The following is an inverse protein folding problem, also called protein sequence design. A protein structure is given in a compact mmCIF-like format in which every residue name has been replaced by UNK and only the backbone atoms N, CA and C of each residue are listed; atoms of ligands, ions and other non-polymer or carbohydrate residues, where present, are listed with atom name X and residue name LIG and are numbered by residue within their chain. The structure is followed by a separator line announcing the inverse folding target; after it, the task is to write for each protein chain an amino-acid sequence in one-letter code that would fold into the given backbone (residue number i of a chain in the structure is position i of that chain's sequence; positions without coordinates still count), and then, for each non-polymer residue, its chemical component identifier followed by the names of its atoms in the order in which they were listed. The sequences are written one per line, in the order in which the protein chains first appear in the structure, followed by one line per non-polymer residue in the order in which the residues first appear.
data_IF_854780414974
#
_entry.id   IF_854780414974
#
_cell.length_a   1.000
_cell.length_b   1.000
_cell.length_c   1.000
_cell.angle_alpha   90.00
_cell.angle_beta   90.00
_cell.angle_gamma   90.00
#
_symmetry.space_group_name_H-M   'P 1'
#
loop_
_entity.id
_entity.type
_entity.pdbx_description
1 polymer ?
#
# COMPACT_ATOMS: atom_id res chain seq x y z
N UNK A 1 -14.24 -10.15 -41.70
CA UNK A 1 -13.03 -10.07 -41.31
C UNK A 1 -11.90 -9.41 -40.60
N UNK A 2 -10.57 -8.92 -41.30
CA UNK A 2 -10.04 -8.01 -40.88
C UNK A 2 -10.43 -6.54 -40.21
N UNK A 3 -11.67 -6.27 -40.58
CA UNK A 3 -12.72 -5.01 -39.96
C UNK A 3 -13.56 -5.38 -38.76
N UNK A 4 -13.84 -7.05 -38.45
CA UNK A 4 -14.46 -7.25 -37.59
C UNK A 4 -13.42 -7.63 -36.13
N UNK A 5 -11.96 -8.15 -36.66
CA UNK A 5 -10.94 -8.30 -35.74
C UNK A 5 -10.63 -7.01 -34.96
N UNK A 6 -10.70 -5.91 -36.21
CA UNK A 6 -10.38 -4.60 -35.13
C UNK A 6 -11.67 -3.58 -34.39
N UNK A 7 -12.75 -4.35 -34.98
CA UNK A 7 -13.55 -3.79 -34.30
C UNK A 7 -13.69 -4.96 -32.60
N UNK A 8 -13.14 -5.89 -33.05
CA UNK A 8 -12.97 -7.16 -31.68
C UNK A 8 -11.74 -6.50 -30.67
N UNK A 9 -11.22 -5.76 -31.34
CA UNK A 9 -9.75 -5.59 -30.67
C UNK A 9 -9.99 -4.52 -30.06
N UNK A 10 -10.66 -3.61 -30.46
CA UNK A 10 -11.32 -2.06 -30.19
C UNK A 10 -12.27 -2.18 -28.50
N UNK A 11 -13.38 -3.33 -28.51
CA UNK A 11 -13.86 -3.54 -27.84
C UNK A 11 -12.74 -4.10 -26.13
N UNK A 12 -11.98 -4.26 -26.89
CA UNK A 12 -11.21 -5.06 -25.49
C UNK A 12 -10.03 -4.06 -24.49
N UNK A 13 -9.98 -2.59 -25.34
CA UNK A 13 -9.13 -1.81 -24.76
C UNK A 13 -9.30 -0.98 -23.96
N UNK A 14 -9.41 -1.02 -22.55
CA UNK A 14 -10.06 0.12 -21.35
C UNK A 14 -9.24 1.02 -21.78
N UNK A 15 -10.02 2.28 -21.97
CA UNK A 15 -9.85 3.86 -21.45
C UNK A 15 -10.46 4.59 -20.80
N UNK A 16 -9.22 5.60 -20.31
CA UNK A 16 -9.33 6.22 -19.22
C UNK A 16 -8.79 7.75 -19.52
N UNK A 17 -9.19 8.86 -18.22
CA UNK A 17 -8.52 10.16 -18.74
C UNK A 17 -7.68 10.21 -17.13
N UNK A 18 -6.64 11.26 -17.31
CA UNK A 18 -6.32 11.60 -16.49
C UNK A 18 -5.43 10.96 -15.43
N UNK A 19 -4.18 11.60 -15.23
CA UNK A 19 -2.85 10.52 -14.24
C UNK A 19 -3.43 9.86 -12.98
N UNK A 20 -4.72 10.53 -12.38
CA UNK A 20 -5.05 9.79 -10.92
C UNK A 20 -5.42 8.75 -11.17
N UNK A 21 -4.92 7.93 -10.17
CA UNK A 21 -4.83 6.11 -9.67
C UNK A 21 -4.61 5.33 -11.01
N UNK A 22 -3.43 5.74 -11.97
CA UNK A 22 -2.60 5.12 -12.76
C UNK A 22 -2.46 4.10 -12.19
N UNK A 23 -1.75 3.77 -11.03
CA UNK A 23 -0.98 2.37 -10.29
C UNK A 23 -2.04 1.36 -10.17
N UNK A 24 -3.47 2.20 -9.81
CA UNK A 24 -4.02 0.94 -9.81
C UNK A 24 -5.12 0.35 -11.13
N UNK A 25 -4.85 1.35 -12.46
CA UNK A 25 -5.27 1.10 -13.47
C UNK A 25 -4.15 0.46 -14.12
N UNK A 26 -3.23 0.03 -13.77
CA UNK A 26 -1.49 -0.91 -14.44
C UNK A 26 -2.01 -1.98 -13.54
N UNK A 27 -2.10 -2.11 -12.75
CA UNK A 27 -2.16 -3.41 -11.94
C UNK A 27 -2.84 -4.16 -12.15
N UNK A 28 -4.58 -3.69 -12.52
CA UNK A 28 -5.70 -4.06 -12.36
C UNK A 28 -5.86 -4.39 -14.59
N UNK A 29 -4.93 -3.97 -15.43
CA UNK A 29 -4.71 -4.30 -16.48
C UNK A 29 -3.59 -5.25 -16.93
N UNK A 30 -2.87 -5.57 -15.91
CA UNK A 30 -1.76 -6.81 -15.70
C UNK A 30 -2.28 -7.56 -14.97
N UNK A 31 -2.95 -8.14 -13.96
CA UNK A 31 -3.94 -8.80 -13.54
C UNK A 31 -4.70 -9.55 -14.80
N UNK A 32 -5.56 -8.51 -14.81
CA UNK A 32 -7.12 -9.06 -15.88
C UNK A 32 -6.57 -9.32 -17.47
N UNK A 33 -5.46 -8.99 -17.68
CA UNK A 33 -4.70 -9.13 -19.21
C UNK A 33 -4.85 -8.48 -20.13
N UNK A 34 -5.92 -7.35 -19.46
CA UNK A 34 -6.93 -6.65 -20.45
C UNK A 34 -5.86 -5.06 -20.52
N UNK A 35 -5.59 -4.69 -21.94
CA UNK A 35 -4.90 -3.20 -22.30
C UNK A 35 -5.44 -2.37 -21.86
N UNK A 36 -5.18 -1.38 -21.50
CA UNK A 36 -5.44 -0.29 -21.09
C UNK A 36 -4.85 1.17 -21.98
N UNK A 37 -6.31 2.01 -22.14
CA UNK A 37 -5.61 3.40 -23.03
C UNK A 37 -5.21 4.88 -22.28
N UNK A 38 -4.69 5.42 -21.29
CA UNK A 38 -5.00 6.38 -20.55
C UNK A 38 -4.99 7.61 -21.60
N UNK A 39 -5.36 8.80 -21.56
CA UNK A 39 -5.50 9.89 -22.65
C UNK A 39 -5.73 11.01 -21.27
N UNK A 40 -5.51 12.21 -21.69
CA UNK A 40 -5.14 13.09 -21.31
C UNK A 40 -4.63 13.77 -19.77
N UNK A 41 -3.08 13.31 -19.95
CA UNK A 41 -2.38 13.20 -18.89
C UNK A 41 -1.94 14.57 -18.68
N UNK A 42 -1.91 15.10 -17.99
CA UNK A 42 -1.88 16.74 -17.43
C UNK A 42 -1.59 17.21 -18.36
N UNK A 43 -2.92 17.98 -19.04
CA UNK A 43 -2.55 18.80 -20.26
C UNK A 43 -2.54 20.07 -20.51
N UNK A 44 -2.75 20.71 -19.12
CA UNK A 44 -2.63 22.05 -18.61
C UNK A 44 -1.52 22.24 -17.81
N UNK A 45 -0.42 21.34 -17.30
CA UNK A 45 0.56 21.38 -16.92
C UNK A 45 1.75 22.15 -17.57
N UNK A 46 2.45 23.03 -17.19
CA UNK A 46 3.90 23.52 -17.34
C UNK A 46 4.69 22.55 -18.80
N UNK A 47 4.84 21.37 -17.47
CA UNK A 47 5.40 20.53 -18.20
C UNK A 47 4.32 18.84 -18.44
N UNK A 48 3.34 18.94 -19.30
CA UNK A 48 2.16 18.02 -20.25
C UNK A 48 2.86 16.37 -19.85
N UNK A 49 2.05 15.89 -19.59
CA UNK A 49 2.03 14.56 -19.56
C UNK A 49 2.66 13.63 -19.06
N UNK A 50 3.27 12.58 -19.23
CA UNK A 50 3.90 11.77 -17.68
C UNK A 50 4.93 12.29 -17.77
N UNK A 51 5.67 12.01 -16.16
CA UNK A 51 6.70 12.52 -15.79
C UNK A 51 7.45 11.37 -15.24
N UNK A 52 8.75 11.75 -14.78
CA UNK A 52 10.10 10.62 -14.95
C UNK A 52 9.65 9.55 -13.81
N UNK A 53 8.86 9.79 -12.43
CA UNK A 53 8.75 9.07 -11.54
C UNK A 53 7.70 7.90 -12.39
N UNK A 54 6.69 8.19 -12.93
CA UNK A 54 5.57 7.18 -14.03
C UNK A 54 6.27 6.53 -14.89
N UNK A 55 7.84 6.98 -15.54
CA UNK A 55 8.53 6.36 -16.45
C UNK A 55 9.42 5.18 -15.41
N UNK A 56 9.59 5.49 -14.59
CA UNK A 56 10.01 4.48 -13.74
C UNK A 56 9.46 3.23 -13.09
N UNK A 57 8.20 3.48 -13.26
CA UNK A 57 6.92 2.59 -13.04
C UNK A 57 6.53 2.18 -13.62
N UNK A 58 6.66 2.45 -15.03
CA UNK A 58 6.34 1.64 -15.88
C UNK A 58 7.97 0.36 -16.52
N UNK A 59 8.70 1.11 -16.39
CA UNK A 59 10.23 0.47 -16.22
C UNK A 59 10.08 -0.73 -15.16
N UNK A 60 9.70 -0.54 -14.15
CA UNK A 60 9.43 -1.21 -13.06
C UNK A 60 8.45 -3.02 -13.53
N UNK A 61 7.18 -2.35 -14.05
CA UNK A 61 6.54 -3.58 -14.44
C UNK A 61 6.99 -4.14 -15.64
N UNK A 62 8.05 -3.47 -16.60
CA UNK A 62 8.58 -4.21 -17.10
C UNK A 62 9.24 -4.97 -17.19
N UNK A 63 9.90 -4.89 -15.83
CA UNK A 63 11.13 -6.23 -15.09
C UNK A 63 10.81 -7.14 -14.70
N UNK A 64 8.94 -7.14 -14.37
CA UNK A 64 8.47 -7.98 -13.48
C UNK A 64 7.59 -8.43 -14.43
N UNK A 65 7.25 -8.15 -15.28
CA UNK A 65 6.73 -8.94 -16.74
C UNK A 65 7.72 -9.17 -17.73
N UNK A 66 7.18 -10.45 -18.85
CA UNK A 66 7.79 -10.52 -19.88
C UNK A 66 6.50 -10.23 -21.49
N UNK A 67 7.24 -9.40 -22.33
CA UNK A 67 6.51 -9.23 -23.26
C UNK A 67 5.15 -7.82 -22.96
N UNK A 68 5.50 -7.10 -22.01
CA UNK A 68 4.60 -6.23 -21.68
C UNK A 68 5.15 -4.89 -22.49
N UNK A 69 4.50 -4.22 -23.12
CA UNK A 69 4.31 -2.94 -23.75
C UNK A 69 3.84 -1.36 -23.38
N UNK A 70 4.70 -0.63 -22.95
CA UNK A 70 4.32 0.58 -22.71
C UNK A 70 4.42 1.74 -24.12
N UNK A 71 3.32 2.25 -24.77
CA UNK A 71 3.46 2.94 -25.38
C UNK A 71 3.68 4.42 -25.62
N UNK A 72 4.36 5.18 -25.23
CA UNK A 72 3.96 6.94 -24.85
C UNK A 72 3.91 7.48 -25.97
N UNK A 73 3.09 8.52 -26.53
CA UNK A 73 3.08 9.63 -27.19
C UNK A 73 3.80 10.25 -27.32
N UNK A 74 4.43 10.92 -28.15
CA UNK A 74 5.27 12.32 -28.54
C UNK A 74 5.09 13.25 -27.44
N UNK A 75 4.22 13.44 -27.72
CA UNK A 75 3.43 13.98 -26.73
C UNK A 75 3.47 14.03 -24.58
N UNK A 76 3.48 12.77 -24.37
CA UNK A 76 3.50 12.29 -23.19
C UNK A 76 2.49 12.23 -22.41
N UNK A 77 1.06 12.79 -23.30
CA UNK A 77 -0.47 13.07 -22.74
C UNK A 77 -1.18 11.52 -23.30
N UNK A 78 -0.48 10.93 -23.69
CA UNK A 78 -1.47 9.72 -23.72
C UNK A 78 -0.36 8.15 -23.58
N UNK A 79 -0.67 7.68 -22.91
CA UNK A 79 0.24 6.19 -22.93
C UNK A 79 -1.02 5.08 -22.98
N UNK A 80 -0.30 4.07 -24.21
CA UNK A 80 -1.13 2.57 -24.74
C UNK A 80 -0.30 1.69 -23.40
N UNK A 81 -0.52 1.02 -22.79
CA UNK A 81 -0.47 -0.21 -21.63
C UNK A 81 -0.73 -1.74 -22.17
N UNK A 82 -0.27 -2.31 -22.93
CA UNK A 82 -0.60 -3.65 -22.76
C UNK A 82 0.06 -4.67 -22.26
N UNK A 83 -0.67 -5.13 -21.48
CA UNK A 83 0.27 -6.40 -19.75
C UNK A 83 0.80 -7.70 -20.16
N UNK A 84 1.80 -7.76 -19.71
CA UNK A 84 2.47 -9.20 -19.99
C UNK A 84 2.35 -10.13 -18.87
N UNK A 85 2.61 -11.07 -19.53
CA UNK A 85 2.68 -12.33 -18.24
C UNK A 85 3.90 -12.23 -17.19
N UNK A 86 2.96 -12.37 -15.63
CA UNK A 86 4.49 -11.96 -14.12
C UNK A 86 5.03 -13.06 -14.23
N UNK A 87 6.28 -12.46 -14.59
CA UNK A 87 7.36 -13.50 -14.09
C UNK A 87 8.06 -13.60 -13.21
N UNK A 88 8.31 -12.60 -12.38
CA UNK A 88 9.36 -12.25 -10.85
C UNK A 88 10.63 -12.11 -11.07
N UNK A 89 11.26 -12.60 -10.19
CA UNK A 89 12.39 -12.60 -10.33
C UNK A 89 13.62 -11.66 -9.61
N UNK A 90 14.75 -11.33 -9.51
CA UNK A 90 15.79 -10.49 -8.74
C UNK A 90 15.68 -9.18 -9.80
N UNK A 91 15.32 -8.09 -9.50
CA UNK A 91 15.11 -6.53 -9.77
C UNK A 91 15.96 -5.41 -8.68
N UNK A 92 16.77 -4.87 -9.50
CA UNK A 92 17.38 -4.07 -8.44
C UNK A 92 17.20 -2.53 -9.70
N UNK A 93 16.48 -1.52 -9.10
CA UNK A 93 15.98 -0.08 -9.60
C UNK A 93 16.27 0.54 -8.84
N UNK A 94 16.59 2.25 -9.14
CA UNK A 94 16.94 3.29 -8.59
C UNK A 94 15.84 4.19 -8.77
N UNK A 95 14.52 4.80 -8.28
CA UNK A 95 13.08 5.40 -7.88
C UNK A 95 13.81 6.74 -7.61
N UNK A 96 14.41 7.37 -7.43
CA UNK A 96 15.24 8.69 -7.68
C UNK A 96 14.64 9.38 -6.19
N UNK A 97 14.27 9.95 -6.67
CA UNK A 97 13.73 11.54 -4.76
C UNK A 97 12.31 11.71 -5.25
N UNK A 98 11.70 11.82 -6.66
CA UNK A 98 10.28 12.50 -6.54
C UNK A 98 9.40 11.75 -6.04
N UNK A 99 9.44 10.30 -5.77
CA UNK A 99 8.58 9.85 -4.85
C UNK A 99 8.98 8.80 -4.19
N UNK A 100 8.40 8.50 -2.57
CA UNK A 100 8.72 7.68 -1.99
C UNK A 100 8.73 6.27 -2.69
N UNK A 101 9.50 5.50 -1.93
CA UNK A 101 9.20 4.25 -2.37
C UNK A 101 7.98 3.25 -2.13
N UNK A 102 7.41 3.69 -0.99
CA UNK A 102 6.29 3.08 -1.34
C UNK A 102 4.80 3.50 -2.35
N UNK A 103 5.18 4.66 -3.37
CA UNK A 103 4.33 4.58 -4.61
C UNK A 103 4.74 3.14 -5.71
N UNK A 104 5.92 2.69 -5.65
CA UNK A 104 6.24 1.70 -6.18
C UNK A 104 5.93 0.28 -5.27
N UNK A 105 6.61 0.00 -4.14
CA UNK A 105 6.11 -1.09 -2.99
C UNK A 105 4.02 -1.10 -3.59
N UNK A 106 3.71 -0.57 -3.34
CA UNK A 106 2.04 -0.54 -3.62
C UNK A 106 2.33 -1.45 -4.54
N UNK A 107 2.50 -1.05 -6.16
CA UNK A 107 2.28 -2.34 -7.41
C UNK A 107 3.20 -3.28 -7.36
N UNK A 108 3.87 -3.81 -6.64
CA UNK A 108 4.81 -4.59 -6.00
C UNK A 108 3.82 -5.53 -5.42
N UNK A 109 3.45 -5.41 -3.98
CA UNK A 109 2.42 -6.21 -3.00
C UNK A 109 1.31 -6.55 -3.79
N UNK A 110 0.82 -5.73 -4.81
CA UNK A 110 -0.59 -6.58 -5.81
C UNK A 110 0.21 -7.82 -6.71
N UNK A 111 0.91 -7.17 -7.14
CA UNK A 111 1.32 -8.31 -8.17
C UNK A 111 2.30 -9.59 -7.87
N UNK A 112 3.25 -9.19 -7.05
CA UNK A 112 4.62 -10.12 -6.56
C UNK A 112 3.78 -12.08 -5.84
N UNK A 113 2.19 -11.98 -5.37
CA UNK A 113 2.43 -13.53 -5.24
C UNK A 113 1.50 -14.03 -6.20
N UNK A 114 1.50 -13.52 -7.43
CA UNK A 114 0.99 -14.34 -8.52
C UNK A 114 2.21 -14.04 -9.98
N UNK A 115 3.67 -14.27 -9.59
CA UNK A 115 4.49 -13.92 -9.95
C UNK A 115 4.85 -15.39 -10.64
N UNK A 116 5.71 -16.12 -11.70
CA UNK A 116 5.96 -17.57 -12.25
C UNK A 116 7.52 -18.00 -11.06
N UNK A 117 8.14 -16.93 -10.49
CA UNK A 117 9.45 -16.95 -9.96
C UNK A 117 9.39 -16.47 -8.64
N UNK A 118 10.09 -16.61 -7.16
CA UNK A 118 9.62 -15.56 -6.31
C UNK A 118 10.32 -14.12 -5.99
N UNK A 119 10.39 -13.33 -5.62
CA UNK A 119 10.01 -11.80 -6.00
C UNK A 119 11.20 -11.24 -5.31
N UNK A 120 12.39 -11.04 -5.36
CA UNK A 120 13.63 -10.51 -4.86
C UNK A 120 13.86 -8.97 -5.40
N UNK A 121 13.21 -7.93 -4.75
CA UNK A 121 13.48 -6.95 -5.57
C UNK A 121 14.35 -5.81 -4.50
N UNK A 122 15.76 -4.78 -4.83
CA UNK A 122 16.25 -3.88 -4.49
C UNK A 122 16.18 -2.71 -5.05
N UNK A 123 15.08 -1.67 -4.52
CA UNK A 123 15.13 -0.52 -4.60
C UNK A 123 15.99 0.52 -3.95
N UNK A 124 16.12 1.62 -4.50
CA UNK A 124 16.64 2.85 -3.97
C UNK A 124 16.12 4.01 -4.56
N UNK A 125 15.83 4.88 -3.34
CA UNK A 125 15.16 6.25 -2.89
C UNK A 125 15.34 6.32 -1.94
N UNK A 126 13.81 7.24 -1.77
CA UNK A 126 12.80 7.92 -1.01
C UNK A 126 12.12 6.97 -0.18
N UNK A 127 12.77 6.52 1.24
CA UNK A 127 11.90 5.32 2.23
C UNK A 127 10.56 6.07 2.99
N UNK A 128 10.55 7.41 3.28
CA UNK A 128 9.70 7.69 3.97
C UNK A 128 9.42 9.81 3.33
N UNK A 129 8.48 9.35 2.70
CA UNK A 129 8.36 11.21 1.96
C UNK A 129 6.57 11.03 2.05
N UNK A 130 6.30 12.54 1.88
CA UNK A 130 5.20 12.87 1.84
C UNK A 130 4.20 12.31 0.98
N UNK A 131 2.95 11.91 1.31
CA UNK A 131 2.25 11.76 0.08
C UNK A 131 1.15 10.32 0.15
N UNK A 132 2.51 9.45 -0.14
CA UNK A 132 2.15 8.23 -0.16
C UNK A 132 2.50 7.38 0.87
N UNK A 133 1.83 6.20 1.09
CA UNK A 133 2.31 5.08 2.07
C UNK A 133 3.79 5.16 2.16
N UNK A 134 4.30 5.21 3.76
CA UNK A 134 6.32 5.05 3.56
C UNK A 134 5.79 3.25 3.09
N UNK A 135 7.65 3.19 3.23
CA UNK A 135 7.97 1.54 3.25
C UNK A 135 7.54 1.02 4.96
N UNK A 136 7.79 1.62 5.87
CA UNK A 136 7.28 1.47 7.23
C UNK A 136 5.86 1.11 7.00
N UNK A 137 5.21 1.91 6.37
CA UNK A 137 3.96 1.89 6.97
C UNK A 137 3.45 0.25 6.37
N UNK A 138 4.02 0.44 5.07
CA UNK A 138 3.80 -0.63 4.40
C UNK A 138 3.89 -2.59 4.77
N UNK A 139 5.01 -2.14 5.24
CA UNK A 139 5.84 -2.81 6.71
C UNK A 139 4.82 -3.65 7.32
N UNK A 140 4.14 -2.81 8.36
CA UNK A 140 3.73 -2.83 9.31
C UNK A 140 2.09 -3.15 9.00
N UNK A 141 1.44 -2.54 8.23
CA UNK A 141 0.05 -2.34 7.43
C UNK A 141 -0.01 -3.57 6.42
N UNK A 142 0.51 -3.42 5.54
CA UNK A 142 0.15 -4.35 4.49
C UNK A 142 0.92 -5.72 4.66
N UNK A 143 1.84 -6.10 4.94
CA UNK A 143 2.19 -7.42 5.34
C UNK A 143 1.79 -8.34 5.95
N UNK A 144 0.94 -7.68 6.88
CA UNK A 144 0.26 -8.65 8.06
C UNK A 144 -1.41 -8.68 6.78
N UNK A 145 -1.48 -8.06 6.43
CA UNK A 145 -3.06 -8.47 5.46
C UNK A 145 -2.07 -9.50 4.53
N UNK A 146 -1.49 -9.13 3.80
CA UNK A 146 -1.21 -10.24 2.67
C UNK A 146 -0.85 -11.84 3.20
N UNK A 147 -0.08 -11.90 4.61
CA UNK A 147 -0.06 -12.91 4.86
C UNK A 147 -1.42 -13.67 5.85
N UNK A 148 -2.31 -12.94 5.94
CA UNK A 148 -3.93 -13.34 6.18
C UNK A 148 -4.27 -14.07 4.66
N UNK A 149 -4.00 -13.50 3.66
CA UNK A 149 -4.98 -14.28 1.91
C UNK A 149 -3.60 -15.52 1.63
N UNK A 150 -2.35 -15.57 1.94
CA UNK A 150 -1.46 -16.42 1.54
C UNK A 150 -1.38 -17.56 1.99
N UNK A 151 -1.47 -18.71 1.43
CA UNK A 151 -1.25 -20.07 1.84
C UNK A 151 0.26 -20.43 2.78
N UNK A 152 0.89 -19.62 2.06
CA UNK A 152 2.54 -19.91 2.59
C UNK A 152 3.15 -18.39 2.23
N UNK A 153 3.71 -18.07 3.17
CA UNK A 153 4.16 -16.51 3.39
C UNK A 153 5.73 -16.53 4.05
N UNK A 154 5.80 -17.76 4.20
CA UNK A 154 7.35 -17.95 4.76
C UNK A 154 8.04 -17.10 3.28
N UNK A 155 9.15 -16.45 3.67
CA UNK A 155 9.74 -15.32 3.05
C UNK A 155 9.51 -14.17 2.28
N UNK A 156 7.75 -13.90 2.95
CA UNK A 156 7.35 -12.27 2.32
C UNK A 156 7.90 -11.60 3.46
N UNK A 157 8.88 -10.74 3.11
CA UNK A 157 9.03 -9.67 4.21
C UNK A 157 9.90 -8.19 3.21
N UNK A 158 9.87 -7.18 4.26
CA UNK A 158 10.60 -5.83 3.86
C UNK A 158 11.35 -5.40 4.64
N UNK A 159 12.95 -5.39 4.49
CA UNK A 159 13.50 -5.19 4.92
C UNK A 159 14.10 -3.59 4.38
N UNK A 160 14.26 -2.62 5.45
CA UNK A 160 15.01 -1.48 5.39
C UNK A 160 16.58 -1.39 5.64
N UNK A 161 17.34 -1.70 4.58
CA UNK A 161 18.76 -1.58 4.66
C UNK A 161 19.30 -0.10 4.63
N UNK A 162 18.52 0.56 4.09
CA UNK A 162 19.15 2.03 4.27
C UNK A 162 17.89 2.92 4.51
N UNK A 163 18.12 3.85 5.54
CA UNK A 163 16.82 5.07 5.24
C UNK A 163 17.26 6.07 4.38
N UNK A 164 16.33 6.35 3.59
CA UNK A 164 16.43 7.50 2.17
C UNK A 164 15.11 8.77 2.95
N UNK A 165 15.95 10.32 3.26
CA UNK A 165 14.67 11.22 3.40
C UNK A 165 14.78 11.91 2.65
N UNK A 166 13.47 12.99 2.04
CA UNK A 166 13.68 13.85 1.62
C UNK A 166 14.59 15.11 1.86
N UNK A 167 15.52 15.78 1.12
CA UNK A 167 15.42 15.81 -0.76
C UNK A 167 16.26 15.35 -1.13
N UNK A 168 17.30 14.30 -0.15
CA UNK A 168 18.36 14.07 -0.96
C UNK A 168 18.23 12.34 -1.47
N UNK A 169 17.44 11.67 -0.74
CA UNK A 169 17.08 9.94 -0.68
C UNK A 169 18.07 8.98 0.00
N UNK A 170 18.72 8.15 -1.42
CA UNK A 170 19.24 7.46 -0.98
C UNK A 170 19.49 6.51 -0.22
N UNK A 171 17.95 5.66 0.53
CA UNK A 171 17.73 4.85 0.96
C UNK A 171 17.63 3.51 0.09
N UNK A 172 17.21 2.42 0.89
CA UNK A 172 18.12 1.54 0.15
C UNK A 172 16.88 -0.09 0.94
N UNK A 173 15.95 -0.38 -0.03
CA UNK A 173 15.26 -1.44 0.81
C UNK A 173 15.48 -2.75 -0.12
N UNK A 174 15.04 -4.01 0.64
CA UNK A 174 14.83 -5.17 -0.02
C UNK A 174 13.63 -5.73 0.47
N UNK A 175 12.84 -6.12 -0.73
CA UNK A 175 11.29 -6.35 -1.02
C UNK A 175 11.51 -8.30 -1.12
N UNK A 176 11.19 -9.52 -0.16
CA UNK A 176 10.97 -10.28 -1.19
C UNK A 176 9.42 -10.81 -0.64
N UNK A 177 9.12 -11.92 -2.26
CA UNK A 177 7.88 -12.53 -1.97
C UNK A 177 7.65 -14.11 -2.43
N UNK A 178 7.66 -14.72 -1.71
CA UNK A 178 7.53 -15.95 -2.44
C UNK A 178 5.71 -15.89 -3.23
N UNK A 179 5.75 -16.86 -3.92
CA UNK A 179 4.93 -17.03 -4.99
C UNK A 179 3.45 -18.00 -4.11
N UNK A 180 2.28 -17.33 -4.47
CA UNK A 180 1.03 -17.53 -4.06
C UNK A 180 0.70 -18.85 -5.36
N UNK A 181 0.50 -19.94 -5.06
CA UNK A 181 -1.01 -20.79 -6.27
C UNK A 181 -2.32 -19.89 -6.49
N UNK A 182 -2.76 -19.66 -5.30
CA UNK A 182 -4.09 -19.29 -4.61
C UNK A 182 -4.01 -18.38 -3.29
N UNK A 183 -5.07 -17.43 -3.22
CA UNK A 183 -5.07 -16.94 -2.21
C UNK A 183 -6.34 -17.72 -1.54
N UNK A 184 -6.75 -17.42 -0.18
CA UNK A 184 -7.74 -18.17 0.98
C UNK A 184 -8.70 -17.24 1.02
N UNK A 185 -9.92 -17.67 1.10
CA UNK A 185 -10.98 -16.66 1.25
C UNK A 185 -11.25 -16.46 2.70
N UNK A 186 -11.80 -15.15 2.76
CA UNK A 186 -11.11 -14.84 4.23
C UNK A 186 -12.66 -14.09 4.69
N UNK A 187 -12.82 -14.54 6.17
CA UNK A 187 -13.96 -14.39 6.67
C UNK A 187 -13.65 -13.23 7.94
N UNK A 188 -13.73 -11.77 7.88
CA UNK A 188 -12.93 -11.26 8.79
C UNK A 188 -14.26 -9.99 9.17
N UNK A 189 -14.78 -10.72 9.74
CA UNK A 189 -15.46 -9.17 10.37
C UNK A 189 -15.75 -8.64 11.83
N UNK A 190 -14.70 -9.27 13.02
CA UNK A 190 -14.26 -8.92 14.30
C UNK A 190 -13.25 -8.15 13.90
N UNK A 191 -12.81 -7.29 14.47
CA UNK A 191 -11.59 -6.87 14.94
C UNK A 191 -10.74 -6.74 16.28
N UNK A 192 -11.91 -7.17 17.00
CA UNK A 192 -11.22 -7.75 18.56
C UNK A 192 -10.27 -6.04 19.34
N UNK A 193 -10.03 -6.26 20.29
CA UNK A 193 -9.55 -5.11 21.25
C UNK A 193 -8.43 -4.99 20.98
N UNK A 194 -7.45 -3.98 21.21
CA UNK A 194 -6.48 -2.96 20.88
C UNK A 194 -5.14 -3.97 22.18
N UNK A 195 -4.65 -4.76 21.93
CA UNK A 195 -3.90 -5.69 22.94
C UNK A 195 -2.60 -5.22 23.45
N UNK A 196 -1.93 -4.05 22.23
CA UNK A 196 -0.55 -3.95 22.25
C UNK A 196 -0.01 -2.64 21.40
N UNK A 197 0.68 -1.71 21.70
CA UNK A 197 1.13 -1.26 20.74
C UNK A 197 2.81 -0.76 20.59
N UNK A 198 3.26 -1.35 19.55
CA UNK A 198 5.02 -1.04 19.46
C UNK A 198 5.15 0.39 18.46
N UNK A 199 6.47 0.48 18.26
CA UNK A 199 6.83 2.04 17.48
C UNK A 199 8.53 1.74 17.17
N UNK A 200 8.69 2.59 16.11
CA UNK A 200 10.08 2.84 15.87
C UNK A 200 10.21 4.22 15.64
N UNK A 201 11.08 5.04 15.99
CA UNK A 201 11.08 5.84 16.20
C UNK A 201 12.77 5.97 15.64
N UNK A 202 13.09 6.80 14.23
CA UNK A 202 14.39 6.52 13.34
C UNK A 202 14.67 7.95 13.79
N UNK A 203 16.00 8.07 12.89
CA UNK A 203 16.64 9.42 13.13
C UNK A 203 18.13 9.20 12.14
N UNK A 204 18.03 9.78 11.23
CA UNK A 204 19.01 9.61 10.46
C UNK A 204 19.83 10.70 9.81
N UNK A 205 21.08 10.97 10.28
CA UNK A 205 22.61 11.99 9.91
C UNK A 205 21.90 13.73 11.20
N UNK A 206 21.30 12.78 12.31
CA UNK A 206 20.78 13.66 13.45
C UNK A 206 21.44 13.22 14.59
N UNK A 207 21.13 13.65 15.73
CA UNK A 207 21.76 13.32 17.12
C UNK A 207 20.28 12.08 17.32
N UNK A 208 20.69 11.05 17.79
CA UNK A 208 19.41 10.03 18.28
C UNK A 208 18.84 10.32 19.73
N UNK A 209 19.08 11.81 20.14
CA UNK A 209 18.43 11.86 20.74
C UNK A 209 16.71 12.63 20.63
N UNK A 210 16.46 13.01 19.38
CA UNK A 210 15.43 13.80 18.58
C UNK A 210 14.56 12.71 18.78
N UNK A 211 14.83 11.16 18.24
CA UNK A 211 14.16 10.10 18.02
C UNK A 211 13.51 9.74 19.54
N UNK A 212 14.45 10.00 20.38
CA UNK A 212 13.94 9.66 22.07
C UNK A 212 13.15 10.43 22.54
N UNK A 213 12.71 11.78 22.15
CA UNK A 213 11.85 12.64 22.48
C UNK A 213 10.47 12.24 21.44
N UNK A 214 10.97 12.01 20.63
CA UNK A 214 9.34 11.18 19.39
C UNK A 214 8.69 10.21 20.70
N UNK A 215 10.11 9.13 20.99
CA UNK A 215 9.06 8.38 21.87
C UNK A 215 8.16 9.07 23.08
N UNK A 216 9.42 9.93 24.02
CA UNK A 216 8.87 10.22 25.42
C UNK A 216 7.16 10.56 25.16
N UNK A 217 7.35 11.43 24.25
CA UNK A 217 6.20 12.31 23.58
C UNK A 217 4.67 11.28 23.10
N UNK A 218 4.80 10.41 22.43
CA UNK A 218 4.49 9.40 21.66
C UNK A 218 3.60 8.40 23.25
N UNK A 219 4.77 7.62 23.62
CA UNK A 219 4.51 6.93 24.61
C UNK A 219 3.65 7.90 26.00
N UNK A 220 3.59 8.56 26.12
CA UNK A 220 2.71 9.47 27.39
C UNK A 220 1.61 9.71 26.65
N UNK A 221 1.10 9.41 25.15
CA UNK A 221 -0.18 9.97 25.05
C UNK A 221 -0.48 9.01 24.82
N UNK A 222 0.17 7.21 24.28
CA UNK A 222 -0.44 5.79 24.35
C UNK A 222 -1.23 5.61 25.88
N UNK A 223 -0.14 5.68 26.68
CA UNK A 223 0.10 5.05 28.21
C UNK A 223 -1.52 5.83 28.57
N UNK A 224 -1.81 6.86 28.38
CA UNK A 224 -3.15 6.57 29.34
C UNK A 224 -4.22 5.82 28.57
N UNK A 225 -4.12 4.89 27.50
CA UNK A 225 -4.97 4.49 27.25
C UNK A 225 -4.53 2.89 27.33
N UNK A 226 -3.01 2.21 27.33
CA UNK A 226 -2.77 1.42 27.52
C UNK A 226 -1.24 0.99 27.62
N UNK A 227 -1.25 -0.12 28.96
CA UNK A 227 -0.03 -0.41 29.51
C UNK A 227 1.11 -1.09 28.78
N UNK A 228 0.71 -2.12 27.74
CA UNK A 228 1.92 -2.98 26.77
C UNK A 228 1.77 -1.78 25.63
N UNK A 229 3.11 -1.13 25.91
CA UNK A 229 3.73 0.23 24.86
C UNK A 229 5.06 -0.48 24.84
N UNK A 230 5.65 -0.57 23.80
CA UNK A 230 7.05 -0.52 23.85
C UNK A 230 7.38 -0.27 21.95
N UNK A 231 8.29 0.70 21.97
CA UNK A 231 8.99 1.73 21.00
C UNK A 231 10.14 1.71 21.61
N UNK A 232 11.57 1.54 20.00
CA UNK A 232 12.56 1.55 19.92
C UNK A 232 13.08 2.36 18.89
N UNK A 233 14.34 2.68 18.98
CA UNK A 233 15.32 3.64 18.15
C UNK A 233 16.08 3.09 17.19
N UNK A 234 15.66 3.80 15.76
CA UNK A 234 16.22 3.65 15.10
C UNK A 234 17.16 3.83 14.27
N UNK A 235 18.44 4.24 14.88
CA UNK A 235 19.64 5.69 14.45
C UNK A 235 20.61 4.71 13.31
N UNK A 236 20.59 5.40 12.38
CA UNK A 236 21.38 5.46 11.21
C UNK A 236 22.30 6.45 11.22
N UNK A 237 23.54 5.83 10.68
CA UNK A 237 24.82 6.48 10.46
C UNK A 237 25.82 6.49 9.34
N UNK A 238 26.37 7.51 8.38
CA UNK A 238 26.80 7.29 7.47
C UNK A 238 26.24 6.87 6.28
N UNK A 239 26.81 6.14 5.22
CA UNK A 239 25.86 5.64 3.95
C UNK A 239 24.06 4.57 4.19
N UNK A 240 24.48 4.17 6.24
CA UNK A 240 22.99 3.41 5.90
C UNK A 240 22.04 4.79 6.50
N UNK A 241 22.10 5.85 6.28
CA UNK A 241 21.43 7.61 7.07
C UNK A 241 20.58 8.08 5.56
N UNK A 242 20.93 7.56 4.05
CA UNK A 242 20.91 7.79 2.90
C UNK A 242 21.57 9.34 2.79
N UNK A 243 21.41 10.53 2.22
CA UNK A 243 21.82 11.47 1.83
C UNK A 243 21.30 13.15 2.60
N UNK A 244 20.14 12.72 3.35
CA UNK A 244 19.33 13.79 4.00
C UNK A 244 19.25 13.74 5.87
N UNK A 245 19.41 15.01 6.62
CA UNK A 245 19.00 14.48 8.03
C UNK A 245 17.20 14.42 8.00
N UNK A 246 17.18 13.80 9.03
CA UNK A 246 15.42 14.10 9.52
C UNK A 246 15.11 12.65 10.38
N UNK A 247 14.01 12.73 10.95
CA UNK A 247 13.71 12.03 11.75
C UNK A 247 11.93 11.52 11.88
N UNK A 248 12.03 10.52 12.53
CA UNK A 248 10.23 10.77 12.54
C UNK A 248 10.07 9.10 13.38
N UNK A 249 8.74 9.10 13.62
CA UNK A 249 8.09 7.84 14.41
C UNK A 249 6.95 7.36 13.26
N UNK A 250 6.73 5.93 13.75
CA UNK A 250 5.99 4.58 13.33
C UNK A 250 5.31 3.92 14.44
N UNK A 251 4.04 4.01 14.66
CA UNK A 251 3.63 3.37 15.61
C UNK A 251 2.56 2.21 15.11
N UNK A 252 2.61 1.40 15.36
CA UNK A 252 1.57 0.07 15.45
C UNK A 252 0.60 -0.08 16.37
N UNK A 253 -0.66 -0.26 16.42
CA UNK A 253 -1.59 -0.83 17.48
C UNK A 253 -1.65 -2.61 16.92
N UNK A 254 -2.05 -3.45 17.57
CA UNK A 254 -2.22 -4.94 17.35
C UNK A 254 -3.18 -5.39 18.34
N UNK A 255 -3.99 -5.60 17.50
CA UNK A 255 -5.41 -6.01 18.00
C UNK A 255 -5.75 -7.83 18.99
N UNK A 256 -6.07 -8.14 19.23
CA UNK A 256 -6.40 -9.23 19.81
C UNK A 256 -7.04 -10.30 18.45
N UNK A 257 -7.20 -10.19 17.34
CA UNK A 257 -7.57 -10.85 16.08
C UNK A 257 -6.24 -10.10 15.18
N UNK A 258 -5.50 -10.09 15.67
CA UNK A 258 -4.06 -9.93 14.81
C UNK A 258 -4.35 -8.85 13.89
N UNK A 259 -5.29 -7.12 13.92
CA UNK A 259 -5.08 -6.76 13.00
C UNK A 259 -4.35 -5.46 13.02
N UNK A 260 -3.57 -4.81 12.13
CA UNK A 260 -2.98 -3.90 12.93
C UNK A 260 -3.64 -2.80 12.10
N UNK A 261 -2.68 -1.75 13.43
CA UNK A 261 -3.65 -0.19 12.66
C UNK A 261 -2.05 0.37 12.66
N UNK A 262 -2.23 1.28 11.93
CA UNK A 262 -0.66 2.05 11.70
C UNK A 262 -0.86 3.28 11.35
N UNK A 263 0.24 4.58 11.97
CA UNK A 263 0.24 5.99 12.00
C UNK A 263 1.75 6.51 12.00
N UNK A 264 2.09 7.08 11.17
CA UNK A 264 3.58 7.76 10.56
C UNK A 264 3.06 9.11 10.83
N UNK A 265 4.80 9.81 11.24
CA UNK A 265 4.95 11.17 11.25
C UNK A 265 5.66 11.16 11.09
N UNK A 266 6.75 12.49 10.19
CA UNK A 266 8.07 12.75 9.86
C UNK A 266 8.83 14.09 10.45
N UNK A 267 9.76 14.35 10.30
CA UNK A 267 10.18 15.99 9.84
C UNK A 267 9.73 16.33 8.75
N UNK A 268 10.10 17.73 8.64
CA UNK A 268 9.73 18.44 7.27
C UNK A 268 11.28 18.16 7.21
N UNK A 269 11.06 17.86 5.32
CA UNK A 269 12.49 17.85 4.88
C UNK A 269 13.61 19.15 4.85
N UNK A 270 14.48 19.36 4.83
CA UNK A 270 15.24 20.24 5.15
C UNK A 270 15.29 21.16 3.39
N UNK A 271 15.41 22.95 3.83
CA UNK A 271 15.46 23.38 2.74
C UNK A 271 13.72 23.34 1.79
N UNK A 272 12.84 22.99 2.61
CA UNK A 272 11.48 23.11 2.27
C UNK A 272 10.41 24.11 1.98
N UNK A 273 11.37 24.95 3.12
CA UNK A 273 10.42 26.57 3.57
C UNK A 273 9.54 26.20 4.74
N UNK A 274 9.08 25.09 5.32
CA UNK A 274 8.57 24.71 6.25
C UNK A 274 9.82 25.15 7.55
N UNK A 275 8.94 25.67 8.62
CA UNK A 275 9.73 25.49 9.85
C UNK A 275 9.90 24.03 10.42
N UNK A 276 11.78 24.09 11.33
CA UNK A 276 11.93 22.96 11.69
C UNK A 276 10.73 22.35 12.60
N UNK A 277 10.78 20.32 12.44
CA UNK A 277 9.47 20.37 13.30
C UNK A 277 10.52 20.15 14.91
N UNK A 278 8.95 19.78 15.58
CA UNK A 278 9.77 19.40 16.84
C UNK A 278 9.02 18.09 17.43
N UNK A 279 10.03 17.42 18.02
CA UNK A 279 10.39 16.14 18.14
C UNK A 279 8.96 15.58 19.17
N UNK A 280 8.55 16.24 19.98
CA UNK A 280 7.59 16.39 21.06
C UNK A 280 6.15 15.87 19.85
N UNK A 281 6.11 17.34 19.33
CA UNK A 281 5.14 17.53 18.47
C UNK A 281 4.90 16.69 17.75
N UNK A 282 6.11 15.41 16.71
CA UNK A 282 6.21 14.93 15.95
C UNK A 282 4.95 13.55 16.61
N UNK A 283 5.89 12.80 17.73
CA UNK A 283 5.40 12.14 18.56
C UNK A 283 3.91 12.01 18.98
N UNK A 284 3.59 13.17 19.31
CA UNK A 284 2.13 13.60 19.71
C UNK A 284 1.36 13.13 18.51
N UNK A 285 1.36 14.05 17.30
CA UNK A 285 0.62 13.68 16.25
C UNK A 285 0.69 12.37 15.62
N UNK A 286 2.02 11.75 15.71
CA UNK A 286 1.61 10.31 15.47
C UNK A 286 0.77 9.58 16.36
N UNK A 287 0.90 9.35 17.77
CA UNK A 287 -0.47 8.95 18.69
C UNK A 287 -1.91 9.82 18.14
N UNK A 288 -2.12 10.46 17.73
CA UNK A 288 -3.06 11.18 17.60
C UNK A 288 -3.96 10.44 16.43
N UNK A 289 -2.36 10.43 15.24
CA UNK A 289 -3.18 9.85 13.82
C UNK A 289 -3.70 8.31 14.03
N UNK A 290 -2.57 7.59 15.13
CA UNK A 290 -3.02 6.27 15.54
C UNK A 290 -4.47 5.76 15.96
N UNK A 291 -4.84 6.80 16.80
CA UNK A 291 -5.62 7.07 17.69
C UNK A 291 -7.00 7.02 16.77
N UNK A 292 -6.89 8.06 15.75
CA UNK A 292 -7.71 8.50 14.57
C UNK A 292 -8.32 6.86 13.66
N UNK A 293 -6.84 6.54 13.51
CA UNK A 293 -6.83 5.02 12.40
C UNK A 293 -7.84 4.17 13.56
N UNK A 294 -7.60 3.43 14.99
CA UNK A 294 -8.38 2.82 15.63
C UNK A 294 -9.89 3.38 15.85
N UNK A 295 -9.97 4.38 15.78
CA UNK A 295 -11.63 4.56 15.70
C UNK A 295 -11.75 5.14 14.74
N UNK A 296 -11.68 5.17 13.33
CA UNK A 296 -12.29 4.74 11.75
C UNK A 296 -12.57 2.97 11.97
N UNK A 297 -11.55 2.30 12.94
CA UNK A 297 -11.75 1.60 12.69
C UNK A 297 -11.73 -0.16 11.49
N UNK A 298 -12.79 -1.04 12.24
CA UNK A 298 -12.68 -2.00 11.19
C UNK A 298 -11.00 -3.09 11.10
N UNK A 299 -11.35 -3.94 10.05
CA UNK A 299 -10.50 -4.99 9.91
C UNK A 299 -8.74 -4.82 9.19
N UNK A 300 -8.61 -3.95 9.05
CA UNK A 300 -7.49 -3.57 8.14
C UNK A 300 -7.31 -1.67 8.35
N UNK A 301 -6.01 -1.58 8.19
CA UNK A 301 -5.81 -0.07 7.97
C UNK A 301 -6.41 0.60 7.15
N UNK A 302 -6.66 1.90 6.94
CA UNK A 302 -7.28 2.56 6.26
C UNK A 302 -6.48 2.37 4.66
N UNK A 303 -5.07 2.57 4.83
CA UNK A 303 -4.18 2.25 3.64
C UNK A 303 -4.02 1.05 3.10
N UNK A 304 -4.46 0.03 3.47
CA UNK A 304 -4.24 -1.68 3.40
C UNK A 304 -6.03 -1.77 2.30
N UNK A 305 -7.32 -0.94 2.41
CA UNK A 305 -8.01 -1.36 2.06
C UNK A 305 -8.13 -2.03 0.84
N UNK A 306 -7.19 -1.02 -0.23
CA UNK A 306 -6.62 -1.95 -1.52
C UNK A 306 -6.82 -3.03 -1.77
N UNK A 307 -5.37 -2.96 -1.08
CA UNK A 307 -5.01 -4.88 -1.00
C UNK A 307 -6.02 -6.22 -0.51
N UNK A 308 -6.82 -5.68 0.10
CA UNK A 308 -7.51 -6.54 0.76
C UNK A 308 -8.65 -7.13 -0.17
N UNK A 309 -9.02 -5.60 -0.90
CA UNK A 309 -10.56 -5.49 -2.26
C UNK A 309 -9.74 -6.56 -3.07
N UNK A 310 -9.03 -6.43 -2.94
CA UNK A 310 -7.88 -6.73 -4.45
C UNK A 310 -7.90 -8.30 -4.05
N UNK A 311 -7.01 -8.87 -3.29
CA UNK A 311 -7.19 -10.37 -2.65
C UNK A 311 -8.26 -11.13 -2.36
N UNK A 312 -9.58 -10.19 -1.97
CA UNK A 312 -11.00 -10.80 -1.88
C UNK A 312 -11.74 -11.01 -3.35
N UNK A 313 -10.91 -10.40 -4.25
CA UNK A 313 -11.79 -10.44 -5.50
C UNK A 313 -10.27 -11.58 -6.82
N UNK A 314 -9.55 -11.25 -6.33
CA UNK A 314 -8.71 -12.56 -6.61
C UNK A 314 -8.79 -14.15 -5.94
N UNK A 315 -9.24 -14.28 -5.15
CA UNK A 315 -9.97 -15.60 -4.41
C UNK A 315 -10.39 -16.27 -5.20
N UNK A 316 -10.34 -17.66 -4.57
CA UNK A 316 -11.32 -18.56 -5.17
C UNK A 316 -13.01 -18.43 -5.80
N UNK A 317 -13.50 -19.13 -6.65
CA UNK A 317 -14.98 -18.96 -6.77
C UNK A 317 -15.16 -19.57 -5.03
N UNK A 318 -15.48 -18.43 -4.12
CA UNK A 318 -16.00 -19.09 -3.06
C UNK A 318 -16.40 -17.10 -1.99
N UNK A 319 -17.21 -17.17 -1.46
CA UNK A 319 -17.19 -15.96 -0.50
C UNK A 319 -16.35 -15.95 0.10
N UNK A 320 -15.55 -14.27 0.16
CA UNK A 320 -15.12 -13.43 1.29
C UNK A 320 -16.05 -12.62 1.78
N UNK A 321 -15.94 -12.02 3.11
CA UNK A 321 -16.77 -11.44 4.10
C UNK A 321 -15.34 -10.31 4.48
N UNK A 322 -15.53 -9.11 4.95
CA UNK A 322 -14.61 -8.24 5.16
C UNK A 322 -14.80 -6.81 6.26
N UNK A 323 -15.10 -6.56 6.75
CA UNK A 323 -15.38 -5.44 7.72
C UNK A 323 -14.25 -4.56 7.35
N UNK A 324 -14.84 -3.36 7.03
CA UNK A 324 -13.57 -2.28 6.87
C UNK A 324 -14.06 -0.42 7.79
N UNK A 325 -13.30 0.24 8.43
CA UNK A 325 -13.42 1.39 8.66
C UNK A 325 -14.57 2.35 7.46
N UNK A 326 -14.43 3.49 7.18
CA UNK A 326 -15.09 4.44 6.02
C UNK A 326 -14.12 3.86 4.99
N UNK A 327 -14.30 4.00 3.95
CA UNK A 327 -13.91 3.53 2.53
C UNK A 327 -12.82 5.06 1.98
N UNK A 328 -11.62 5.01 2.18
CA UNK A 328 -10.62 5.86 1.77
C UNK A 328 -11.34 6.12 -0.04
N UNK A 329 -10.98 7.04 -0.63
CA UNK A 329 -11.25 7.41 -1.58
C UNK A 329 -10.65 7.08 -3.08
N UNK A 330 -9.61 6.36 -2.22
CA UNK A 330 -8.56 5.37 -3.35
C UNK A 330 -9.21 4.10 -3.43
N UNK A 331 -10.07 3.45 -2.56
CA UNK A 331 -10.29 2.32 -2.38
C UNK A 331 -12.12 2.43 -2.93
N UNK A 332 -12.75 3.28 -2.79
CA UNK A 332 -13.89 3.85 -4.04
C UNK A 332 -13.71 3.67 -5.39
N UNK A 333 -12.76 4.40 -5.89
CA UNK A 333 -11.93 4.22 -7.26
C UNK A 333 -11.50 3.05 -7.45
N UNK A 334 -10.39 2.57 -6.46
CA UNK A 334 -9.98 1.30 -6.77
C UNK A 334 -11.68 -0.33 -7.21
N UNK A 335 -12.45 0.25 -6.28
CA UNK A 335 -13.69 -1.05 -6.39
C UNK A 335 -14.40 -0.74 -7.93
N UNK A 336 -14.94 0.58 -8.38
CA UNK A 336 -15.24 0.97 -9.59
C UNK A 336 -13.87 0.01 -11.30
N UNK A 337 -12.57 0.69 -10.85
CA UNK A 337 -11.86 0.45 -11.60
C UNK A 337 -12.04 -1.23 -11.95
N UNK A 338 -12.21 -2.14 -10.48
CA UNK A 338 -12.14 -3.69 -10.10
C UNK A 338 -13.51 -4.13 -10.86
N UNK A 339 -14.62 -3.46 -10.72
CA UNK A 339 -15.63 -3.61 -11.64
C UNK A 339 -15.19 -3.78 -13.69
N UNK A 340 -14.87 -2.95 -13.44
CA UNK A 340 -14.36 -2.62 -14.97
C UNK A 340 -13.27 -3.49 -15.61
N UNK A 341 -12.45 -3.49 -15.05
CA UNK A 341 -11.15 -4.92 -15.28
C UNK A 341 -11.67 -6.36 -15.41
N UNK A 342 -11.93 -6.59 -13.74
CA UNK A 342 -12.40 -8.14 -13.75
C UNK A 342 -13.36 -8.05 -13.48
N UNK A 343 -14.76 -7.86 -13.48
CA UNK A 343 -16.44 -7.73 -13.58
C UNK A 343 -16.74 -8.00 -11.91
N UNK A 344 -15.86 -7.72 -11.17
CA UNK A 344 -16.31 -7.76 -9.72
C UNK A 344 -17.12 -6.81 -9.15
N UNK A 345 -17.83 -6.83 -8.66
CA UNK A 345 -18.65 -6.08 -8.17
C UNK A 345 -18.76 -6.79 -6.36
N UNK A 346 -18.86 -5.51 -5.17
CA UNK A 346 -18.63 -6.07 -3.70
C UNK A 346 -20.01 -5.65 -3.51
N UNK A 347 -21.06 -6.57 -2.71
CA UNK A 347 -21.98 -6.40 -2.08
C UNK A 347 -21.48 -5.18 -0.75
N UNK A 348 -21.75 -3.89 -0.29
CA UNK A 348 -21.95 -3.05 0.65
C UNK A 348 -22.36 -2.82 1.23
N UNK A 349 -22.43 -3.31 2.70
CA UNK A 349 -23.51 -3.02 3.91
C UNK A 349 -22.82 -2.13 5.04
N UNK A 350 -23.92 -1.36 5.36
CA UNK A 350 -23.55 -0.95 6.54
C UNK A 350 -23.28 -1.93 7.87
N UNK A 351 -22.29 -1.56 8.96
CA UNK A 351 -21.93 -2.32 9.65
C UNK A 351 -21.92 -2.08 10.73
N UNK A 352 -22.91 -2.43 11.42
CA UNK A 352 -23.03 -2.23 12.85
C UNK A 352 -22.39 -3.34 13.98
N UNK A 353 -21.51 -3.29 14.73
CA UNK A 353 -20.82 -4.00 15.86
C UNK A 353 -21.45 -4.33 16.82
N UNK A 354 -22.32 -3.63 16.89
CA UNK A 354 -23.41 -4.10 18.40
C UNK A 354 -25.10 -4.25 18.33
N UNK A 355 -25.25 -4.07 16.60
CA UNK A 355 -26.68 -5.19 16.19
C UNK A 355 -26.68 -6.59 16.72
N UNK A 356 -27.46 -6.69 17.66
CA UNK A 356 -27.78 -8.21 18.29
C UNK A 356 -27.42 -8.29 19.61
N UNK A 357 -26.54 -7.35 20.46
CA UNK A 357 -25.31 -7.35 21.62
C UNK A 357 -26.50 -6.80 22.90
N UNK A 358 -25.89 -7.38 24.06
CA UNK A 358 -26.34 -6.98 24.77
C UNK A 358 -26.55 -5.52 25.88
N UNK A 359 -27.34 -5.04 25.96
CA UNK A 359 -27.85 -3.76 26.81
C UNK A 359 -26.51 -2.96 27.04
N UNK A 360 -25.39 -3.81 27.79
CA UNK A 360 -24.82 -3.43 28.38
C UNK A 360 -23.20 -3.19 27.31
N UNK A 361 -23.29 -4.05 26.07
CA UNK A 361 -22.35 -3.70 25.30
C UNK A 361 -22.55 -2.90 24.50
N UNK A 362 -24.11 -2.25 24.23
CA UNK A 362 -24.36 -0.98 23.50
C UNK A 362 -23.85 0.38 24.16
N UNK A 363 -23.04 0.12 25.46
CA UNK A 363 -22.42 1.51 25.88
C UNK A 363 -21.76 1.22 25.44
N UNK A 364 -20.84 0.50 24.33
CA UNK A 364 -19.50 0.40 24.36
C UNK A 364 -18.90 1.62 23.23
N UNK A 365 -17.99 2.61 23.98
CA UNK A 365 -17.30 3.01 22.34
C UNK A 365 -16.69 2.63 21.23
N UNK A 366 -17.42 1.87 20.49
CA UNK A 366 -17.05 1.09 19.44
C UNK A 366 -16.28 2.04 18.12
N UNK A 367 -16.23 3.38 18.21
CA UNK A 367 -15.06 4.00 17.38
C UNK A 367 -16.33 4.70 16.26
N UNK A 368 -15.97 5.10 15.00
CA UNK A 368 -16.77 5.28 13.84
C UNK A 368 -17.49 4.24 13.45
N UNK A 369 -19.23 4.97 13.76
CA UNK A 369 -20.60 4.27 13.06
C UNK A 369 -20.35 3.93 11.20
N UNK A 370 -19.74 4.47 10.73
CA UNK A 370 -19.63 4.31 9.10
C UNK A 370 -19.07 2.90 8.62
N UNK A 371 -18.84 2.11 9.67
CA UNK A 371 -17.81 0.96 8.84
C UNK A 371 -19.05 0.01 8.00
N UNK A 372 -18.69 -0.66 6.75
CA UNK A 372 -19.35 -1.22 6.02
C UNK A 372 -18.45 -2.72 5.69
N UNK A 373 -19.48 -3.51 5.54
CA UNK A 373 -19.02 -4.98 5.56
C UNK A 373 -18.95 -5.06 3.80
N UNK A 374 -17.61 -5.77 3.48
CA UNK A 374 -17.97 -5.76 2.01
C UNK A 374 -17.32 -7.28 1.88
N UNK A 375 -18.86 -7.70 0.63
CA UNK A 375 -18.96 -9.01 0.76
C UNK A 375 -18.58 -8.88 -0.74
N UNK A 376 -17.69 -10.69 -1.48
CA UNK A 376 -17.37 -10.51 -3.12
C UNK A 376 -17.11 -12.12 -3.31
N UNK A 377 -17.70 -12.49 -4.25
CA UNK A 377 -17.66 -13.78 -5.12
C UNK A 377 -15.93 -13.66 -5.52
N UNK A 378 -15.18 -14.66 -5.47
CA UNK A 378 -13.70 -13.70 -6.13
C UNK A 378 -13.69 -14.80 -7.25
N UNK A 379 -13.29 -14.35 -8.60
CA UNK A 379 -12.86 -15.15 -9.59
C UNK A 379 -12.37 -16.03 -9.89
N UNK A 380 -11.71 -16.75 -9.09
CA UNK A 380 -11.19 -17.91 -9.17
C UNK A 380 -9.69 -17.75 -9.96
N UNK A 381 -8.66 -16.84 -8.97
CA UNK A 381 -7.94 -16.13 -10.08
C UNK A 381 -6.18 -17.24 -9.41
N UNK A 382 -6.32 -18.59 -10.64
CA UNK A 382 -5.05 -18.87 -10.14
C UNK A 382 -3.96 -18.41 -10.79
N UNK A 383 -2.53 -19.09 -10.08
CA UNK A 383 -1.49 -18.14 -10.66
C UNK A 383 -0.96 -19.05 -11.91
N UNK A 384 -1.52 -18.44 -13.68
CA UNK A 384 -1.74 -19.16 -14.45
C UNK A 384 -0.17 -19.23 -15.22
N UNK A 385 0.87 -18.77 -14.19
CA UNK A 385 2.32 -18.45 -15.06
C UNK A 385 2.94 -19.54 -13.90
N UNK A 386 2.51 -20.48 -12.94
CA UNK A 386 3.48 -21.56 -12.08
C UNK A 386 3.48 -22.68 -13.04
N UNK A 387 4.33 -23.12 -13.19
CA UNK A 387 4.50 -24.49 -13.77
C UNK A 387 3.61 -25.54 -12.43
N UNK A 388 2.39 -26.23 -13.52
CA UNK A 388 2.43 -27.57 -12.95
C UNK A 388 3.76 -28.70 -13.09
N UNK A 389 4.12 -29.11 -11.73
CA UNK A 389 5.39 -29.73 -11.36
C UNK A 389 4.38 -30.78 -11.44
#
# INVERSE_FOLDING_TARGET
LKIEHNKMEQDSVLQYEGCNFLRQRLVLATLSGRPVRIVNIRPDDVSPGVTDFEIKLFNLLSEITNRSTVDISPSGTTVFYKPGSLVGGKVEMDMGVIRGLGYYLEVLCFLAPFVKSPLNVRLRGVTNGGGEPSVDLIKHAWLPVMRRFMFDAEGLDLKIVKRGLNPNGNGEILFTCPISRQLRPVQIENMGKVRKVRGVAYSCRISPALANRCIESAKASVKHFLNDVYFHTDHRKGLEAGSSPGFGIILSAETTEGIYFVSEKHSNPPNSGLDPSVPEDIGTEAAERLFSEIYRGGCCDATAQTIVTLFMALGPKDVSKFVSGPLSTCCVHFLRHMKDFLGVVFKIESYDPLKGKSAEDQKLEIGCRDKVKLTCVGVGFGNLNKALL
#
